data_IF_323450996689
#
_entry.id   IF_323450996689
#
_cell.length_a   1.000
_cell.length_b   1.000
_cell.length_c   1.000
_cell.angle_alpha   90.00
_cell.angle_beta   90.00
_cell.angle_gamma   90.00
#
_symmetry.space_group_name_H-M   'P 1'
#
loop_
_entity.id
_entity.type
_entity.pdbx_description
1 polymer ?
#
# COMPACT_ATOMS: atom_id res chain seq x y z
N UNK A 1 2.72 1.03 -19.88
CA UNK A 1 2.87 -0.63 -19.64
C UNK A 1 2.83 -0.48 -18.50
N UNK A 2 1.27 -1.41 -18.94
CA UNK A 2 -0.08 -1.84 -18.25
C UNK A 2 0.40 -2.50 -16.90
N UNK A 3 -0.27 -2.33 -15.75
CA UNK A 3 -0.36 -3.12 -14.09
C UNK A 3 -0.25 -4.35 -14.47
N UNK A 4 -0.88 -5.10 -15.23
CA UNK A 4 -0.89 -6.40 -15.35
C UNK A 4 0.58 -6.95 -15.97
N UNK A 5 1.29 -6.53 -17.17
CA UNK A 5 2.51 -7.04 -17.63
C UNK A 5 3.69 -6.64 -16.82
N UNK A 6 3.76 -6.74 -15.45
CA UNK A 6 4.28 -6.82 -14.54
C UNK A 6 4.53 -7.29 -13.05
N UNK A 7 3.38 -7.21 -13.04
CA UNK A 7 2.61 -8.17 -11.27
C UNK A 7 3.81 -9.07 -11.05
N UNK A 8 4.06 -9.87 -11.77
CA UNK A 8 5.03 -10.99 -11.46
C UNK A 8 6.28 -10.85 -11.05
N UNK A 9 6.66 -10.15 -11.74
CA UNK A 9 7.88 -9.54 -11.53
C UNK A 9 8.38 -8.70 -10.41
N UNK A 10 7.17 -7.78 -10.78
CA UNK A 10 7.46 -6.73 -9.05
C UNK A 10 7.05 -7.53 -7.86
N UNK A 11 6.33 -8.27 -7.50
CA UNK A 11 5.73 -9.22 -6.37
C UNK A 11 6.79 -9.81 -6.29
N UNK A 12 8.08 -10.97 -6.97
CA UNK A 12 9.10 -11.30 -6.74
C UNK A 12 10.04 -10.55 -6.66
N UNK A 13 10.14 -9.40 -6.94
CA UNK A 13 11.22 -8.46 -6.34
C UNK A 13 10.59 -8.05 -5.00
N UNK A 14 9.64 -7.97 -4.62
CA UNK A 14 9.47 -6.75 -3.22
C UNK A 14 9.59 -8.39 -2.01
N UNK A 15 9.66 -9.78 -3.01
CA UNK A 15 9.56 -10.70 -2.27
C UNK A 15 11.05 -11.42 -1.57
N UNK A 16 11.81 -10.87 -2.41
CA UNK A 16 13.59 -10.89 -2.77
C UNK A 16 14.13 -10.01 -2.06
N UNK A 17 13.28 -8.44 -2.05
CA UNK A 17 14.05 -7.73 -1.37
C UNK A 17 13.71 -7.43 0.48
N UNK A 18 12.33 -8.05 0.82
CA UNK A 18 11.80 -7.80 1.94
C UNK A 18 11.54 -9.65 2.42
N UNK A 19 12.62 -10.79 2.00
CA UNK A 19 12.07 -12.00 2.72
C UNK A 19 11.17 -12.25 3.93
N UNK A 20 10.52 -12.80 4.00
CA UNK A 20 9.82 -13.05 5.20
C UNK A 20 8.87 -11.77 5.52
N UNK A 21 9.32 -10.30 5.21
CA UNK A 21 8.90 -9.14 5.87
C UNK A 21 7.98 -8.31 4.57
N UNK A 22 7.54 -9.03 3.24
CA UNK A 22 6.73 -8.44 2.64
C UNK A 22 5.02 -9.23 2.67
N UNK A 23 4.30 -8.49 2.41
CA UNK A 23 2.65 -9.14 2.60
C UNK A 23 1.80 -8.59 1.30
N UNK A 24 0.84 -9.31 0.97
CA UNK A 24 -0.03 -8.56 -0.03
C UNK A 24 -1.36 -8.71 0.73
N UNK A 25 -1.93 -7.24 1.08
CA UNK A 25 -2.93 -6.86 1.99
C UNK A 25 -4.86 -6.40 0.95
N UNK A 26 -5.38 -7.11 1.27
CA UNK A 26 -6.57 -7.11 0.12
C UNK A 26 -7.85 -6.77 1.06
N UNK A 27 -9.07 -6.80 0.63
CA UNK A 27 -10.48 -7.15 0.95
C UNK A 27 -10.87 -8.12 0.63
N UNK A 28 -10.45 -8.56 -0.29
CA UNK A 28 -10.54 -10.41 -0.83
C UNK A 28 -10.64 -11.12 0.32
N UNK A 29 -10.91 -12.49 0.28
CA UNK A 29 -10.53 -13.47 1.37
C UNK A 29 -9.46 -13.78 0.29
N UNK A 30 -8.42 -14.68 1.48
CA UNK A 30 -6.83 -15.10 0.83
C UNK A 30 -7.31 -15.94 -0.15
N UNK A 31 -7.82 -16.77 -0.21
CA UNK A 31 -8.30 -18.00 -1.10
C UNK A 31 -8.57 -17.54 -2.37
N UNK A 32 -9.18 -16.46 -2.95
CA UNK A 32 -9.46 -15.77 -3.45
C UNK A 32 -8.12 -14.61 -4.60
N UNK A 33 -7.31 -14.19 -3.44
CA UNK A 33 -5.94 -13.81 -3.78
C UNK A 33 -5.07 -14.60 -4.31
N UNK A 34 -5.22 -15.81 -3.50
CA UNK A 34 -4.17 -16.91 -3.63
C UNK A 34 -4.32 -17.58 -5.33
N UNK A 35 -5.57 -17.66 -5.84
CA UNK A 35 -5.82 -18.29 -6.88
C UNK A 35 -6.09 -17.00 -7.96
N UNK A 36 -5.53 -15.78 -7.96
CA UNK A 36 -5.41 -14.68 -8.68
C UNK A 36 -3.63 -14.84 -8.98
N UNK A 37 -2.99 -14.94 -7.79
CA UNK A 37 -1.52 -15.22 -7.99
C UNK A 37 -1.39 -16.67 -8.34
N UNK A 38 -1.99 -17.50 -8.31
CA UNK A 38 -1.53 -19.00 -9.20
C UNK A 38 -1.67 -18.27 -10.74
N UNK A 39 -2.55 -17.55 -10.94
CA UNK A 39 -2.52 -17.41 -12.69
C UNK A 39 -1.42 -16.12 -12.81
N UNK A 40 -0.24 -16.18 -12.20
CA UNK A 40 0.36 -14.79 -12.56
C UNK A 40 1.35 -16.16 -13.03
N UNK A 41 1.49 -16.13 -14.50
CA UNK A 41 2.83 -16.47 -15.26
C UNK A 41 4.36 -16.17 -14.25
N UNK A 42 5.29 -16.90 -14.31
CA UNK A 42 6.37 -16.33 -13.23
C UNK A 42 6.12 -15.89 -11.98
N UNK A 43 5.54 -15.75 -11.27
CA UNK A 43 5.72 -15.51 -9.62
C UNK A 43 6.28 -16.97 -9.59
N UNK A 44 7.73 -16.80 -8.37
CA UNK A 44 8.23 -17.87 -7.90
C UNK A 44 8.19 -17.86 -6.29
N UNK A 45 7.72 -16.11 -5.96
CA UNK A 45 7.59 -16.17 -4.53
C UNK A 45 6.67 -16.27 -3.85
N UNK A 46 6.59 -16.84 -2.26
CA UNK A 46 5.41 -17.34 -1.47
C UNK A 46 5.39 -15.95 -0.51
N UNK A 47 4.52 -14.88 -1.10
CA UNK A 47 4.13 -14.11 -0.16
C UNK A 47 3.25 -14.45 1.10
N UNK A 48 3.15 -13.29 2.05
CA UNK A 48 2.12 -13.20 2.90
C UNK A 48 0.96 -12.86 2.95
N UNK A 49 -0.15 -13.24 3.02
CA UNK A 49 -1.43 -12.60 2.60
C UNK A 49 -2.42 -12.51 3.48
N UNK A 50 -2.84 -11.58 4.03
CA UNK A 50 -3.50 -10.78 4.56
C UNK A 50 -5.08 -10.60 3.88
N UNK A 51 -5.81 -11.30 4.17
CA UNK A 51 -7.13 -11.17 3.32
C UNK A 51 -8.11 -10.18 4.07
N UNK A 52 -9.42 -10.20 3.22
CA UNK A 52 -10.71 -9.63 4.28
C UNK A 52 -9.81 -8.26 5.40
N UNK A 53 -9.39 -7.21 4.58
CA UNK A 53 -8.61 -6.14 5.33
C UNK A 53 -9.34 -5.17 5.76
N UNK A 54 -10.70 -5.34 5.64
CA UNK A 54 -11.87 -4.04 5.90
C UNK A 54 -11.41 -2.70 5.79
N UNK A 55 -10.85 -2.34 4.16
CA UNK A 55 -10.14 -1.23 4.20
C UNK A 55 -10.70 -0.41 4.33
N UNK A 56 -12.10 -0.18 3.95
CA UNK A 56 -13.05 0.48 3.69
C UNK A 56 -13.70 0.77 5.28
N UNK A 57 -13.71 0.26 5.91
CA UNK A 57 -14.24 0.61 7.58
C UNK A 57 -13.87 1.55 8.40
N UNK A 58 -14.60 2.78 8.28
CA UNK A 58 -14.33 3.74 9.65
C UNK A 58 -15.01 3.67 10.34
N UNK A 59 -14.80 3.70 11.85
CA UNK A 59 -15.05 3.84 12.96
C UNK A 59 -15.42 4.54 13.99
N UNK A 60 -14.43 5.23 13.54
CA UNK A 60 -14.09 7.02 13.97
C UNK A 60 -13.63 8.19 12.68
N UNK A 61 -14.11 8.93 12.73
CA UNK A 61 -13.80 10.26 12.47
C UNK A 61 -12.69 11.40 13.35
N UNK A 62 -12.39 10.38 13.71
CA UNK A 62 -11.09 11.08 14.82
C UNK A 62 -9.79 11.12 13.79
N UNK A 63 -9.21 12.80 13.89
CA UNK A 63 -8.23 12.81 13.29
C UNK A 63 -8.31 13.03 11.65
N UNK A 64 -9.46 13.05 11.37
CA UNK A 64 -9.77 13.19 10.24
C UNK A 64 -9.09 14.63 9.42
N UNK A 65 -8.67 14.48 8.21
CA UNK A 65 -7.66 15.40 7.44
C UNK A 65 -8.79 16.12 6.40
N UNK A 66 -8.33 17.61 6.16
CA UNK A 66 -8.97 17.40 4.78
C UNK A 66 -8.07 18.71 4.29
N UNK A 67 -7.17 17.91 3.29
CA UNK A 67 -6.07 19.01 2.96
C UNK A 67 -6.98 19.64 1.68
N UNK A 68 -6.16 20.82 0.90
CA UNK A 68 -6.95 21.60 -0.05
C UNK A 68 -6.78 20.80 -1.30
N UNK A 69 -7.83 21.11 -1.91
CA UNK A 69 -8.28 20.40 -3.09
C UNK A 69 -8.63 18.82 -3.20
N UNK A 70 -8.78 18.29 -2.33
CA UNK A 70 -9.37 17.03 -2.12
C UNK A 70 -10.50 17.18 -1.97
N UNK A 71 -11.60 16.42 -2.69
CA UNK A 71 -12.51 15.75 -3.14
C UNK A 71 -13.40 15.56 -1.81
N UNK A 72 -12.60 14.43 -1.03
CA UNK A 72 -13.48 14.44 0.20
C UNK A 72 -12.24 14.23 1.62
N UNK A 73 -12.82 14.07 2.91
CA UNK A 73 -11.91 13.84 3.87
C UNK A 73 -11.03 12.43 3.77
N UNK A 74 -9.82 12.80 4.42
CA UNK A 74 -8.91 11.31 4.60
C UNK A 74 -9.36 10.98 5.91
N UNK A 75 -9.64 9.55 6.36
CA UNK A 75 -10.48 8.96 7.51
C UNK A 75 -8.77 8.13 7.83
N UNK A 76 -8.02 8.39 8.68
CA UNK A 76 -6.69 7.60 8.53
C UNK A 76 -6.98 6.77 10.08
N UNK A 77 -8.05 6.71 10.37
CA UNK A 77 -8.53 5.98 11.82
C UNK A 77 -9.16 4.94 11.89
N UNK A 78 -8.02 3.64 10.78
CA UNK A 78 -9.22 2.42 10.12
C UNK A 78 -8.36 1.38 11.25
N UNK A 79 -9.15 0.64 12.18
CA UNK A 79 -8.84 0.21 13.44
C UNK A 79 -8.87 -1.07 12.65
N UNK A 80 -9.54 -1.76 12.05
CA UNK A 80 -9.75 -2.81 11.59
C UNK A 80 -8.62 -3.25 10.41
N UNK A 81 -8.24 -2.39 10.09
CA UNK A 81 -6.90 -2.36 8.57
C UNK A 81 -5.52 -2.07 9.23
N UNK A 82 -5.21 -0.92 10.36
CA UNK A 82 -4.71 -1.12 10.79
C UNK A 82 -4.07 -2.33 12.21
N UNK A 83 -5.11 -2.72 12.76
CA UNK A 83 -5.03 -3.90 13.60
C UNK A 83 -4.28 -5.20 12.71
N UNK A 84 -4.98 -5.61 11.24
CA UNK A 84 -4.17 -6.70 10.77
C UNK A 84 -2.55 -6.12 10.28
N UNK A 85 -2.27 -4.39 10.29
CA UNK A 85 -0.87 -3.96 9.59
C UNK A 85 -0.26 -4.48 10.93
N UNK A 86 -0.53 -4.36 12.33
CA UNK A 86 -0.09 -4.83 13.65
C UNK A 86 0.31 -5.86 13.95
N UNK A 87 -0.89 -6.94 13.22
CA UNK A 87 -0.65 -8.13 13.59
C UNK A 87 0.87 -9.18 12.39
N UNK A 88 1.04 -8.34 11.75
CA UNK A 88 1.76 -8.52 10.74
C UNK A 88 3.30 -8.20 11.40
N UNK A 89 3.37 -6.63 11.29
CA UNK A 89 4.68 -5.78 11.92
C UNK A 89 4.13 -5.00 12.73
N UNK A 90 4.56 -5.19 14.08
CA UNK A 90 3.91 -4.84 15.77
C UNK A 90 4.03 -3.10 15.53
N UNK A 91 4.92 -2.29 14.70
CA UNK A 91 5.16 -0.80 14.47
C UNK A 91 4.83 -0.78 13.09
N UNK A 92 3.92 0.23 13.07
CA UNK A 92 3.37 1.02 11.68
C UNK A 92 4.44 1.91 11.03
N UNK A 93 5.20 2.64 12.41
CA UNK A 93 6.67 3.36 11.29
C UNK A 93 7.43 2.65 10.92
N UNK A 94 7.29 1.34 10.91
CA UNK A 94 8.73 0.66 10.32
C UNK A 94 8.15 -0.24 8.85
N UNK A 95 6.48 0.52 8.27
CA UNK A 95 5.61 -0.71 7.70
C UNK A 95 5.77 0.70 6.36
N UNK A 96 6.21 0.15 5.50
CA UNK A 96 6.02 0.81 3.66
C UNK A 96 4.36 0.13 3.39
N UNK A 97 3.90 0.84 3.25
CA UNK A 97 2.39 0.51 2.04
C UNK A 97 2.53 1.03 0.57
N UNK A 98 2.20 0.50 0.02
CA UNK A 98 2.18 0.74 -2.01
C UNK A 98 0.62 0.63 -2.16
N UNK A 99 0.43 1.00 -2.79
CA UNK A 99 -1.16 0.78 -3.71
C UNK A 99 -1.73 1.78 -4.41
N UNK A 100 -2.78 2.10 -5.30
CA UNK A 100 -2.95 3.05 -6.28
C UNK A 100 -3.96 3.39 -5.53
N UNK A 101 -5.00 3.68 -4.28
CA UNK A 101 -6.10 4.50 -3.46
C UNK A 101 -5.67 4.91 -2.09
N UNK A 102 -5.33 6.08 -2.57
CA UNK A 102 -4.47 6.57 -1.75
C UNK A 102 -5.25 7.04 -0.64
N UNK A 103 -6.67 7.26 -0.43
CA UNK A 103 -7.47 7.10 0.57
C UNK A 103 -7.41 5.79 1.48
N UNK A 104 -7.52 4.89 0.77
CA UNK A 104 -7.69 3.51 1.60
C UNK A 104 -6.16 2.38 1.79
N UNK A 105 -5.31 2.85 0.75
CA UNK A 105 -3.82 2.01 1.16
C UNK A 105 -3.19 3.14 2.05
N UNK A 106 -3.07 4.35 1.27
CA UNK A 106 -1.45 4.84 1.49
C UNK A 106 -1.47 5.71 2.59
N UNK A 107 -2.77 6.94 2.50
CA UNK A 107 -3.22 7.79 4.01
C UNK A 107 -3.08 7.25 4.84
N UNK A 108 -3.99 6.10 5.34
CA UNK A 108 -3.97 5.45 6.55
C UNK A 108 -3.28 5.05 7.14
N UNK A 109 -1.75 4.94 6.41
CA UNK A 109 -0.89 4.48 6.96
C UNK A 109 0.26 5.54 7.10
N UNK A 110 0.68 6.54 6.26
CA UNK A 110 1.41 7.33 5.76
C UNK A 110 1.11 8.57 7.72
N UNK A 111 -0.35 9.00 7.49
CA UNK A 111 -0.85 9.64 8.74
C UNK A 111 -0.46 9.19 10.18
N UNK A 112 -0.92 7.61 9.95
CA UNK A 112 -0.27 6.52 11.34
C UNK A 112 1.02 6.42 11.32
N UNK A 113 2.34 7.46 11.02
CA UNK A 113 3.83 7.62 10.63
C UNK A 113 4.58 6.39 10.18
N UNK A 114 3.83 5.34 8.78
CA UNK A 114 4.48 4.83 8.45
C UNK A 114 4.49 5.13 6.71
N UNK A 115 5.49 4.79 6.08
CA UNK A 115 5.42 5.04 4.73
C UNK A 115 4.32 4.89 3.30
N UNK A 116 4.25 5.46 2.96
CA UNK A 116 3.07 5.45 1.63
C UNK A 116 3.74 6.01 0.80
N UNK A 117 3.10 4.63 -0.54
CA UNK A 117 3.54 4.74 -1.73
C UNK A 117 2.73 4.67 -2.47
N UNK A 118 2.16 5.69 -3.21
CA UNK A 118 1.20 5.78 -4.20
C UNK A 118 1.66 5.46 -5.87
N UNK A 119 1.04 4.44 -6.09
CA UNK A 119 1.70 4.16 -7.74
C UNK A 119 0.91 4.50 -8.88
N UNK A 120 1.13 5.58 -9.78
CA UNK A 120 0.47 5.69 -11.31
C UNK A 120 -0.15 4.91 -11.70
N UNK A 121 -1.44 5.48 -11.90
CA UNK A 121 -2.91 4.20 -12.50
C UNK A 121 -3.14 5.25 -13.05
N UNK A 122 -4.14 4.62 -14.44
CA UNK A 122 -5.49 5.50 -14.86
C UNK A 122 -6.72 6.27 -13.73
N UNK A 123 -6.57 5.99 -12.97
CA UNK A 123 -7.32 6.67 -11.59
C UNK A 123 -6.78 7.77 -10.63
N UNK A 124 -5.52 7.69 -11.14
CA UNK A 124 -4.71 9.19 -10.69
C UNK A 124 -4.96 10.48 -10.95
N UNK A 125 -5.23 10.81 -9.76
CA UNK A 125 -6.46 12.22 -10.22
C UNK A 125 -5.25 13.56 -10.08
N UNK A 126 -4.25 13.10 -9.38
CA UNK A 126 -3.27 14.27 -9.46
C UNK A 126 -3.28 15.28 -7.81
N UNK A 127 -4.04 15.53 -7.61
CA UNK A 127 -4.26 16.35 -6.20
C UNK A 127 -3.48 15.93 -4.87
N UNK A 128 -3.48 14.23 -4.93
CA UNK A 128 -2.88 13.84 -4.00
C UNK A 128 -1.05 13.70 -3.98
N UNK A 129 -0.68 14.10 -5.19
CA UNK A 129 0.45 13.99 -5.24
C UNK A 129 1.47 15.31 -4.70
N UNK A 130 1.10 16.53 -4.93
CA UNK A 130 1.56 17.39 -3.73
C UNK A 130 1.57 16.86 -2.65
N UNK A 131 0.65 16.51 -2.59
CA UNK A 131 0.28 16.06 -0.98
C UNK A 131 1.59 15.39 -0.18
N UNK A 132 1.47 14.54 -0.83
CA UNK A 132 2.94 13.21 -0.76
C UNK A 132 3.80 13.75 -0.64
N UNK A 133 4.27 13.93 -1.50
CA UNK A 133 5.88 14.69 -2.04
C UNK A 133 5.94 15.73 -0.69
N UNK A 134 5.17 16.47 0.15
CA UNK A 134 5.23 17.28 0.95
C UNK A 134 5.25 16.32 2.40
N UNK A 135 5.47 15.03 2.08
CA UNK A 135 5.07 14.60 3.70
C UNK A 135 6.93 13.80 3.38
N UNK A 136 7.62 13.27 4.54
CA UNK A 136 8.71 12.97 4.87
C UNK A 136 8.83 11.30 4.11
N UNK A 137 7.54 11.02 4.34
CA UNK A 137 7.28 9.14 4.17
C UNK A 137 6.41 9.20 3.05
N UNK A 138 6.24 10.16 2.22
CA UNK A 138 5.69 9.86 1.12
C UNK A 138 6.03 9.66 -0.31
N UNK A 139 6.02 8.93 -0.83
CA UNK A 139 6.04 9.05 -2.20
C UNK A 139 5.30 8.67 -3.46
N UNK A 140 5.27 9.35 -4.69
CA UNK A 140 4.28 8.80 -5.94
C UNK A 140 5.56 8.50 -6.77
N UNK A 141 5.02 6.99 -7.38
CA UNK A 141 6.10 6.71 -8.09
C UNK A 141 5.31 6.56 -9.56
N UNK A 142 5.80 6.82 -10.16
CA UNK A 142 5.25 6.43 -11.86
C UNK A 142 5.33 4.81 -12.48
N UNK A 143 5.98 3.78 -11.71
CA UNK A 143 6.08 2.70 -11.93
C UNK A 143 6.62 1.84 -10.98
N UNK A 144 7.02 0.73 -10.83
CA UNK A 144 7.31 -0.59 -9.71
C UNK A 144 9.06 -0.13 -9.48
N UNK A 145 9.37 0.16 -10.51
CA UNK A 145 10.90 0.71 -10.21
C UNK A 145 11.24 1.42 -9.66
N UNK A 146 10.11 2.74 -9.77
CA UNK A 146 10.71 3.92 -8.83
C UNK A 146 9.83 3.46 -7.44
N UNK A 147 9.01 2.65 -7.12
CA UNK A 147 8.24 1.96 -5.36
C UNK A 147 9.26 1.89 -5.47
N UNK A 148 9.94 0.77 -5.69
CA UNK A 148 11.16 -0.43 -5.30
C UNK A 148 12.91 0.34 -5.00
N UNK A 149 12.52 1.40 -5.84
CA UNK A 149 13.83 2.34 -5.55
C UNK A 149 13.98 3.24 -4.40
N UNK A 150 12.42 3.31 -3.71
CA UNK A 150 12.08 4.53 -2.85
C UNK A 150 12.26 3.27 -1.48
N UNK A 151 11.80 2.25 -1.79
CA UNK A 151 12.05 1.12 -0.57
C UNK A 151 13.29 0.63 -0.28
N UNK A 152 14.16 0.51 -1.35
CA UNK A 152 15.41 0.22 -0.90
C UNK A 152 16.07 1.18 -0.44
N UNK A 153 15.91 2.79 -0.31
CA UNK A 153 16.89 3.98 0.06
C UNK A 153 16.36 3.98 1.55
N UNK A 154 14.92 3.57 1.49
CA UNK A 154 14.41 3.37 3.04
C UNK A 154 14.76 2.62 3.75
N UNK A 155 14.79 0.99 3.46
CA UNK A 155 15.18 -0.23 4.35
C UNK A 155 15.91 0.39 5.28
N UNK A 156 15.16 0.20 6.72
CA UNK A 156 15.59 0.13 7.95
C UNK A 156 16.21 -1.22 8.42
#
# INVERSE_FOLDING_TARGET
>A
MFFKDGAANYLNALGTLFSGAAAIMSNSEEDSIREKLQGLEGLTIDLHIIGLAEKMVVISEKGQVQPEGFPAPINPDRPAYLGKLRQFHSDIAGIAVIGDNPFLDVFPVLLNGGYGILLETEVTQGYEIPFLKAHPRGHFARNYDEALRFLELHKA
#
